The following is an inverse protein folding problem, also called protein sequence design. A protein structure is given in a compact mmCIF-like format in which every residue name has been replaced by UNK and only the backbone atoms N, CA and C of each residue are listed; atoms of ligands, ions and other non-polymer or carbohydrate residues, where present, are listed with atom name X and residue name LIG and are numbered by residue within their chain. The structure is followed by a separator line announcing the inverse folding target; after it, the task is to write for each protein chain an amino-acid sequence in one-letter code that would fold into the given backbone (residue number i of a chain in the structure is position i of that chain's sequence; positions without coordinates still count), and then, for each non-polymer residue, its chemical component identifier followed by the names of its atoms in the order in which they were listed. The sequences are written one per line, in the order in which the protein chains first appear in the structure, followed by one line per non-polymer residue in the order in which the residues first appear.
data_IF_547372837545
#
_entry.id   IF_547372837545
#
_cell.length_a   1.000
_cell.length_b   1.000
_cell.length_c   1.000
_cell.angle_alpha   90.00
_cell.angle_beta   90.00
_cell.angle_gamma   90.00
#
_symmetry.space_group_name_H-M   'P 1'
#
loop_
_entity.id
_entity.type
_entity.pdbx_description
1 polymer ?
#
# COMPACT_ATOMS: atom_id res chain seq x y z
N UNK A 1 11.23 -47.06 -49.25
CA UNK A 1 9.86 -46.79 -48.76
C UNK A 1 9.05 -47.52 -49.82
N UNK A 2 8.13 -49.15 -49.65
CA UNK A 2 7.26 -49.51 -50.33
C UNK A 2 5.91 -48.36 -50.94
N UNK A 3 5.43 -48.78 -52.06
CA UNK A 3 4.17 -48.17 -52.07
C UNK A 3 3.27 -48.32 -50.90
N UNK A 4 2.96 -49.65 -50.44
CA UNK A 4 2.41 -49.67 -49.38
C UNK A 4 2.51 -48.74 -47.97
N UNK A 5 4.00 -48.45 -47.87
CA UNK A 5 4.38 -47.63 -46.76
C UNK A 5 3.90 -46.59 -46.56
N UNK A 6 4.54 -46.09 -48.20
CA UNK A 6 3.96 -44.79 -48.75
C UNK A 6 2.32 -44.10 -47.67
N UNK A 7 1.74 -44.93 -48.62
CA UNK A 7 -0.06 -45.14 -48.02
C UNK A 7 -0.72 -45.00 -47.00
N UNK A 8 0.36 -46.29 -45.70
CA UNK A 8 0.18 -46.37 -44.74
C UNK A 8 0.27 -44.84 -43.74
N UNK A 9 1.17 -44.04 -44.12
CA UNK A 9 1.94 -42.97 -43.54
C UNK A 9 1.26 -41.91 -43.85
N UNK A 10 0.24 -41.82 -45.07
CA UNK A 10 -0.75 -40.76 -45.61
C UNK A 10 -2.10 -41.15 -45.02
N UNK A 11 -2.48 -41.91 -44.51
CA UNK A 11 -3.41 -42.75 -43.98
C UNK A 11 -3.60 -42.09 -42.33
N UNK A 12 -2.17 -42.42 -41.50
CA UNK A 12 -1.91 -42.00 -40.31
C UNK A 12 -1.88 -40.16 -40.22
N UNK A 13 -0.95 -40.18 -41.16
CA UNK A 13 -1.16 -38.11 -41.21
C UNK A 13 -2.61 -37.38 -41.26
N UNK A 14 -3.49 -38.54 -41.82
CA UNK A 14 -5.31 -37.84 -42.49
C UNK A 14 -5.20 -38.19 -40.73
N UNK A 15 -5.11 -39.68 -40.13
CA UNK A 15 -5.92 -39.81 -39.06
C UNK A 15 -5.57 -38.49 -38.11
N UNK A 16 -4.21 -38.52 -37.68
CA UNK A 16 -3.61 -37.56 -37.17
C UNK A 16 -4.30 -36.02 -37.16
N UNK A 17 -4.32 -35.90 -38.32
CA UNK A 17 -5.34 -34.56 -38.56
C UNK A 17 -6.23 -34.61 -37.97
N UNK A 18 -7.51 -35.12 -38.58
CA UNK A 18 -8.59 -35.42 -37.84
C UNK A 18 -8.47 -35.74 -36.52
N UNK A 19 -8.03 -36.56 -35.73
CA UNK A 19 -7.89 -36.08 -33.80
C UNK A 19 -7.40 -35.04 -33.58
N UNK A 20 -6.34 -34.29 -34.28
CA UNK A 20 -5.94 -32.74 -33.68
C UNK A 20 -7.20 -32.14 -33.99
N UNK A 21 -7.64 -31.87 -35.02
CA UNK A 21 -8.96 -31.30 -35.38
C UNK A 21 -10.05 -31.47 -34.38
N UNK A 22 -10.50 -32.49 -34.24
CA UNK A 22 -11.78 -32.89 -33.08
C UNK A 22 -11.56 -32.27 -31.68
N UNK A 23 -10.26 -32.64 -31.29
CA UNK A 23 -9.27 -32.36 -29.89
C UNK A 23 -9.71 -30.76 -29.76
N UNK A 24 -8.99 -29.59 -31.13
CA UNK A 24 -9.12 -28.43 -31.02
C UNK A 24 -10.62 -27.85 -31.10
N UNK A 25 -12.20 -28.56 -31.71
CA UNK A 25 -13.01 -28.56 -31.84
C UNK A 25 -14.08 -28.46 -30.31
N UNK A 26 -13.77 -29.25 -30.10
CA UNK A 26 -14.25 -29.65 -28.18
C UNK A 26 -13.65 -29.28 -27.28
N UNK A 27 -12.30 -28.39 -27.54
CA UNK A 27 -12.07 -27.56 -26.49
C UNK A 27 -12.27 -26.36 -27.16
N UNK A 28 -12.35 -25.60 -27.51
CA UNK A 28 -13.65 -24.81 -28.40
C UNK A 28 -14.74 -24.69 -27.72
N UNK A 29 -15.46 -26.20 -28.14
CA UNK A 29 -16.87 -25.55 -27.55
C UNK A 29 -16.64 -25.64 -25.88
N UNK A 30 -16.00 -26.37 -25.28
CA UNK A 30 -16.13 -26.09 -23.45
C UNK A 30 -15.70 -24.69 -23.54
N UNK A 31 -14.80 -23.86 -24.22
CA UNK A 31 -14.50 -22.43 -24.18
C UNK A 31 -15.88 -21.78 -24.26
N UNK A 32 -16.32 -22.25 -25.21
CA UNK A 32 -17.73 -21.20 -25.63
C UNK A 32 -18.94 -21.53 -24.58
N UNK A 33 -19.11 -22.86 -24.10
CA UNK A 33 -19.68 -23.26 -22.95
C UNK A 33 -19.71 -22.35 -21.57
N UNK A 34 -18.45 -22.15 -20.86
CA UNK A 34 -17.77 -22.25 -19.94
C UNK A 34 -17.49 -20.63 -19.92
N UNK A 35 -16.96 -19.93 -21.14
CA UNK A 35 -16.65 -18.25 -20.87
C UNK A 35 -17.28 -17.76 -22.02
N UNK A 36 -18.15 -17.55 -21.91
CA UNK A 36 -19.24 -16.60 -22.92
C UNK A 36 -19.42 -15.66 -21.93
N UNK A 37 -19.51 -16.12 -20.68
CA UNK A 37 -20.35 -14.37 -19.89
C UNK A 37 -18.68 -13.65 -19.24
N UNK A 38 -17.66 -14.83 -19.01
CA UNK A 38 -16.37 -14.13 -18.76
C UNK A 38 -15.84 -13.19 -19.93
N UNK A 39 -15.67 -13.94 -20.98
CA UNK A 39 -14.91 -13.11 -21.96
C UNK A 39 -16.09 -11.88 -22.55
N UNK A 40 -17.00 -11.62 -22.28
CA UNK A 40 -17.98 -10.64 -22.84
C UNK A 40 -17.58 -9.58 -21.84
N UNK A 41 -17.60 -9.68 -20.18
CA UNK A 41 -17.60 -9.27 -19.58
C UNK A 41 -16.17 -8.77 -19.71
N UNK A 42 -15.01 -9.23 -19.55
CA UNK A 42 -14.26 -8.87 -19.53
C UNK A 42 -13.78 -7.76 -20.50
N UNK A 43 -14.33 -8.19 -21.91
CA UNK A 43 -14.24 -7.06 -23.35
C UNK A 43 -15.12 -6.09 -22.65
N UNK A 44 -16.08 -6.05 -22.28
CA UNK A 44 -16.77 -4.93 -22.07
C UNK A 44 -16.04 -3.63 -20.90
N UNK A 45 -15.36 -4.38 -19.67
CA UNK A 45 -15.08 -3.93 -19.12
C UNK A 45 -13.43 -3.15 -20.05
N UNK A 46 -12.87 -3.94 -20.94
CA UNK A 46 -11.65 -3.36 -21.54
C UNK A 46 -12.30 -2.17 -22.54
N UNK A 47 -13.06 -2.40 -23.14
CA UNK A 47 -14.16 -0.70 -23.94
C UNK A 47 -14.25 0.16 -22.95
N UNK A 48 -15.20 -0.20 -22.19
CA UNK A 48 -15.25 1.12 -21.04
C UNK A 48 -14.19 1.56 -20.17
N UNK A 49 -12.84 0.91 -20.55
CA UNK A 49 -11.36 1.44 -19.81
C UNK A 49 -10.92 2.19 -21.07
N UNK A 50 -11.17 1.67 -22.24
CA UNK A 50 -10.28 2.39 -23.28
C UNK A 50 -11.15 3.64 -23.74
N UNK A 51 -12.76 3.72 -23.60
CA UNK A 51 -13.58 5.05 -23.66
C UNK A 51 -13.02 6.34 -22.37
N UNK A 52 -12.95 5.62 -21.42
CA UNK A 52 -12.15 6.64 -20.22
C UNK A 52 -11.31 6.71 -20.40
N UNK A 53 -10.02 6.14 -20.70
CA UNK A 53 -8.87 6.91 -21.37
C UNK A 53 -8.59 7.58 -22.75
N UNK A 54 -9.80 7.67 -23.72
CA UNK A 54 -9.99 8.41 -24.65
C UNK A 54 -10.73 10.11 -24.35
N UNK A 55 -11.78 9.76 -23.22
CA UNK A 55 -12.15 10.63 -22.58
C UNK A 55 -11.24 11.66 -21.65
N UNK A 56 -10.19 10.82 -21.20
CA UNK A 56 -9.06 11.32 -20.05
C UNK A 56 -8.19 12.08 -21.54
N UNK A 57 -7.53 11.56 -22.32
CA UNK A 57 -6.92 12.07 -23.38
C UNK A 57 -7.12 13.38 -23.92
N UNK A 58 -8.84 13.50 -23.98
CA UNK A 58 -9.14 14.89 -24.73
C UNK A 58 -9.39 16.14 -23.84
N UNK A 59 -8.89 15.56 -22.20
CA UNK A 59 -9.09 16.53 -21.38
C UNK A 59 -10.80 17.29 -20.87
N UNK A 60 -11.19 16.47 -21.32
CA UNK A 60 -13.04 16.80 -21.49
C UNK A 60 -13.82 15.56 -19.91
N UNK A 61 -12.94 15.37 -19.32
CA UNK A 61 -13.32 14.24 -18.44
C UNK A 61 -14.57 14.68 -17.25
N UNK A 62 -14.42 16.46 -17.07
CA UNK A 62 -15.19 16.41 -15.70
C UNK A 62 -16.96 17.18 -16.57
N UNK A 63 -16.67 17.33 -18.29
CA UNK A 63 -17.90 17.32 -18.76
C UNK A 63 -18.92 16.31 -18.49
N UNK A 64 -18.22 14.76 -18.63
CA UNK A 64 -19.03 13.94 -18.60
C UNK A 64 -18.86 13.24 -17.09
N UNK A 65 -18.51 13.94 -16.00
CA UNK A 65 -18.92 13.26 -14.65
C UNK A 65 -19.84 14.12 -14.05
N UNK A 66 -20.97 13.27 -13.22
CA UNK A 66 -22.16 13.76 -12.52
C UNK A 66 -21.21 14.86 -11.29
N UNK A 67 -21.83 16.15 -10.65
CA UNK A 67 -21.48 16.78 -9.55
C UNK A 67 -21.84 15.39 -8.24
N UNK A 68 -22.34 14.74 -8.13
CA UNK A 68 -22.30 13.44 -6.91
C UNK A 68 -20.83 13.20 -7.29
N UNK A 69 -20.66 12.43 -8.20
CA UNK A 69 -19.71 11.24 -8.35
C UNK A 69 -18.09 12.16 -8.22
N UNK A 70 -17.95 13.58 -8.70
CA UNK A 70 -16.96 14.39 -8.50
C UNK A 70 -16.57 14.56 -6.70
N UNK A 71 -18.05 15.20 -6.05
CA UNK A 71 -17.53 14.94 -4.43
C UNK A 71 -17.46 14.30 -3.71
N UNK A 72 -17.82 13.11 -4.86
CA UNK A 72 -17.18 11.68 -3.67
C UNK A 72 -15.85 11.52 -3.98
N UNK A 73 -15.43 11.60 -5.27
CA UNK A 73 -13.48 11.68 -5.66
C UNK A 73 -12.65 12.88 -4.81
N UNK A 74 -13.34 14.24 -5.21
CA UNK A 74 -12.55 14.78 -3.60
C UNK A 74 -12.79 14.57 -2.60
N UNK A 75 -13.82 14.17 -1.99
CA UNK A 75 -13.91 13.75 -0.13
C UNK A 75 -12.81 12.38 -0.42
N UNK A 76 -12.67 11.46 -1.18
CA UNK A 76 -11.43 10.04 -1.18
C UNK A 76 -10.25 10.82 -1.76
N UNK A 77 -10.04 11.82 -2.75
CA UNK A 77 -8.82 12.32 -2.83
C UNK A 77 -8.21 13.03 -1.68
N UNK A 78 -9.06 13.97 -0.65
CA UNK A 78 -8.72 14.85 0.25
C UNK A 78 -8.21 13.77 1.66
N UNK A 79 -9.60 12.84 1.61
CA UNK A 79 -9.02 11.71 2.23
C UNK A 79 -7.47 10.61 2.18
N UNK A 80 -7.41 10.77 0.91
CA UNK A 80 -5.56 9.86 0.71
C UNK A 80 -4.91 10.93 1.31
N UNK A 81 -5.24 12.18 0.46
CA UNK A 81 -3.82 13.28 1.54
C UNK A 81 -3.66 13.05 1.98
N UNK A 82 -4.68 13.62 3.25
CA UNK A 82 -4.79 13.48 4.79
C UNK A 82 -3.41 11.52 5.16
N UNK A 83 -3.88 11.08 4.63
CA UNK A 83 -3.32 9.53 4.78
C UNK A 83 -2.05 9.28 4.16
N UNK A 84 -1.72 10.33 3.66
CA UNK A 84 -0.32 9.97 2.87
C UNK A 84 0.88 10.34 3.99
N UNK A 85 1.19 9.28 4.26
CA UNK A 85 2.68 8.69 5.07
C UNK A 85 3.53 9.29 4.53
N UNK A 86 4.23 10.29 5.64
CA UNK A 86 5.32 10.92 5.72
C UNK A 86 6.61 9.61 4.97
N UNK A 87 6.99 10.30 3.95
CA UNK A 87 8.24 9.46 3.28
C UNK A 87 9.58 9.58 3.59
N UNK A 88 10.09 8.73 3.74
CA UNK A 88 11.76 8.49 4.90
C UNK A 88 12.15 9.76 5.63
N UNK A 89 12.97 10.35 5.55
CA UNK A 89 13.38 11.40 6.65
C UNK A 89 12.13 12.53 6.98
N UNK A 90 11.12 12.82 6.33
CA UNK A 90 10.04 13.58 6.03
C UNK A 90 9.41 13.40 7.54
N UNK A 91 9.91 12.44 8.42
CA UNK A 91 8.66 11.74 9.48
C UNK A 91 9.49 12.49 10.19
N UNK A 92 10.56 13.29 10.42
CA UNK A 92 10.84 14.13 11.57
C UNK A 92 10.86 15.57 11.15
N UNK A 93 10.02 16.36 10.07
CA UNK A 93 9.87 17.37 9.77
C UNK A 93 8.80 17.83 10.88
N UNK A 94 9.01 19.39 10.66
CA UNK A 94 8.29 19.96 12.01
C UNK A 94 6.58 19.80 11.27
N UNK A 95 6.56 19.62 9.76
CA UNK A 95 5.05 19.60 9.38
C UNK A 95 4.54 18.25 10.58
N UNK A 96 5.54 16.63 10.53
CA UNK A 96 5.30 15.63 11.39
C UNK A 96 4.38 15.69 12.63
N UNK A 97 5.44 16.92 13.45
CA UNK A 97 5.22 17.05 14.73
C UNK A 97 3.88 17.75 14.81
N UNK A 98 3.70 19.22 14.01
CA UNK A 98 2.26 20.23 13.94
C UNK A 98 1.06 18.69 13.94
N UNK A 99 1.49 17.46 12.80
CA UNK A 99 0.43 16.89 12.51
C UNK A 99 -0.24 15.85 13.57
N UNK A 100 1.28 15.65 14.11
CA UNK A 100 1.12 15.00 15.71
C UNK A 100 0.55 15.57 16.74
N UNK A 101 0.42 16.47 16.68
CA UNK A 101 0.32 17.73 17.75
C UNK A 101 -1.55 17.81 17.40
N UNK A 102 -1.87 18.50 16.22
CA UNK A 102 -3.19 18.45 15.89
C UNK A 102 -4.42 16.90 16.43
N UNK A 103 -3.47 15.78 16.49
CA UNK A 103 -3.94 14.48 16.42
C UNK A 103 -4.14 14.21 17.97
N UNK A 104 -3.64 14.88 18.61
CA UNK A 104 -3.57 15.01 20.17
C UNK A 104 -4.73 15.96 20.68
N UNK A 105 -4.28 17.43 20.43
CA UNK A 105 -5.69 17.54 20.77
C UNK A 105 -7.33 16.92 20.06
N UNK A 106 -7.43 16.54 19.35
CA UNK A 106 -8.75 16.16 19.13
C UNK A 106 -8.80 14.59 20.39
N UNK A 107 -8.21 14.40 21.29
CA UNK A 107 -8.37 13.35 22.33
C UNK A 107 -7.96 14.20 23.52
N UNK A 108 -8.53 15.59 23.53
CA UNK A 108 -8.14 16.30 24.35
C UNK A 108 -9.78 16.51 24.91
N UNK A 109 -10.64 16.37 26.23
CA UNK A 109 -11.79 16.82 26.33
C UNK A 109 -11.65 18.34 26.47
N UNK A 110 -12.31 18.66 25.06
CA UNK A 110 -12.79 20.02 25.62
C UNK A 110 -13.93 20.44 25.69
N UNK A 111 -14.30 20.14 26.90
CA UNK A 111 -15.38 21.01 27.93
C UNK A 111 -15.32 22.21 28.21
N UNK A 112 -16.30 22.82 27.81
CA UNK A 112 -16.55 24.20 27.46
C UNK A 112 -16.06 24.73 29.12
N UNK A 113 -17.26 24.03 30.30
CA UNK A 113 -16.87 24.66 31.32
C UNK A 113 -15.32 24.65 32.25
N UNK A 114 -14.58 23.61 31.44
CA UNK A 114 -13.07 23.58 32.26
C UNK A 114 -12.41 24.91 31.82
N UNK A 115 -12.54 25.07 30.62
CA UNK A 115 -11.99 26.50 29.63
C UNK A 115 -12.17 27.85 30.45
N UNK A 116 -13.38 27.72 30.48
CA UNK A 116 -13.92 29.58 31.23
C UNK A 116 -13.61 29.40 32.97
N UNK A 117 -13.45 28.13 33.45
CA UNK A 117 -13.17 28.70 34.92
C UNK A 117 -10.95 28.34 34.76
N UNK A 118 -10.91 27.72 33.65
CA UNK A 118 -9.05 28.34 33.51
C UNK A 118 -8.75 29.55 32.83
N UNK A 119 -9.73 30.29 31.84
CA UNK A 119 -9.86 31.29 31.48
C UNK A 119 -9.47 32.46 32.69
N UNK A 120 -10.23 32.25 33.68
CA UNK A 120 -10.90 33.44 34.78
C UNK A 120 -9.78 33.22 35.78
N UNK A 121 -9.04 32.09 36.04
CA UNK A 121 -7.95 32.17 36.68
C UNK A 121 -6.96 32.77 36.09
N UNK A 122 -6.71 32.55 34.76
CA UNK A 122 -5.41 32.87 34.10
C UNK A 122 -4.96 35.28 33.67
N UNK A 123 -6.12 35.32 33.42
CA UNK A 123 -6.41 36.90 33.52
C UNK A 123 -5.95 37.58 34.60
N UNK A 124 -5.86 37.22 35.28
CA UNK A 124 -4.94 37.44 36.83
C UNK A 124 -3.58 36.78 36.66
N UNK A 125 -2.94 36.16 35.92
CA UNK A 125 -1.72 35.93 36.04
C UNK A 125 -0.71 35.96 34.98
N UNK A 126 -1.14 36.95 34.15
CA UNK A 126 -0.15 37.30 33.03
C UNK A 126 -0.04 38.57 33.23
N UNK A 127 -0.33 39.26 34.37
CA UNK A 127 0.24 40.52 34.75
C UNK A 127 1.73 40.53 35.77
N UNK A 128 1.53 39.11 36.41
CA UNK A 128 2.84 38.67 37.20
C UNK A 128 3.83 38.10 36.99
N UNK A 129 5.04 38.93 36.48
CA UNK A 129 6.26 37.89 35.96
C UNK A 129 6.85 36.84 36.67
N UNK A 130 6.85 37.48 38.05
CA UNK A 130 7.24 36.62 39.05
C UNK A 130 5.92 34.89 39.26
N UNK A 131 4.83 34.75 38.43
CA UNK A 131 4.01 34.04 39.26
C UNK A 131 4.70 32.81 38.20
N UNK A 132 5.80 32.63 37.63
CA UNK A 132 6.49 31.17 36.86
C UNK A 132 6.61 30.41 38.24
N UNK A 133 6.52 29.14 38.45
CA UNK A 133 7.23 28.05 39.33
C UNK A 133 6.33 28.18 40.73
N UNK A 134 5.06 28.96 40.52
CA UNK A 134 4.17 28.47 41.86
C UNK A 134 3.57 26.76 41.83
N UNK A 135 3.75 26.17 42.98
CA UNK A 135 2.82 24.81 42.82
C UNK A 135 1.19 25.00 42.46
N UNK A 136 0.82 24.90 41.43
CA UNK A 136 -0.74 24.79 41.34
C UNK A 136 -1.01 23.94 41.85
N UNK A 137 -2.18 23.14 42.33
CA UNK A 137 -2.41 22.17 42.53
C UNK A 137 -3.67 21.74 41.17
N UNK A 138 -2.78 20.95 40.60
CA UNK A 138 -3.54 20.55 39.33
C UNK A 138 -4.32 19.12 40.07
N UNK A 139 -5.57 19.46 39.44
CA UNK A 139 -6.61 17.86 39.58
C UNK A 139 -6.31 16.67 39.09
N UNK A 140 -6.13 15.95 40.31
CA UNK A 140 -4.82 14.12 39.78
C UNK A 140 -5.91 13.86 38.41
N UNK A 141 -7.03 13.54 38.73
CA UNK A 141 -7.54 13.26 37.38
C UNK A 141 -7.06 13.89 35.65
N UNK A 142 -6.18 15.07 35.91
CA UNK A 142 -5.74 15.62 34.96
C UNK A 142 -4.47 15.07 34.95
N UNK A 143 -3.58 14.57 35.87
CA UNK A 143 -1.83 14.29 35.89
C UNK A 143 -2.14 12.87 35.33
N UNK A 144 -3.64 11.91 35.72
CA UNK A 144 -3.78 10.85 35.46
C UNK A 144 -4.11 10.10 34.39
N UNK A 145 -4.46 11.47 33.16
CA UNK A 145 -4.67 11.25 31.87
C UNK A 145 -3.35 12.04 31.15
N UNK A 146 -2.57 12.63 31.62
CA UNK A 146 -1.78 12.60 30.86
C UNK A 146 -0.57 11.77 31.05
N UNK A 147 -0.37 11.31 32.39
CA UNK A 147 0.56 9.65 32.71
C UNK A 147 0.10 8.47 31.26
N UNK A 148 -1.27 8.71 31.29
CA UNK A 148 -1.76 7.50 30.58
C UNK A 148 -1.78 7.80 28.73
N UNK A 149 -1.70 9.33 28.33
CA UNK A 149 -1.01 9.82 27.19
C UNK A 149 0.38 9.54 26.62
N UNK A 150 0.95 9.89 28.02
CA UNK A 150 2.66 9.50 28.00
C UNK A 150 2.58 7.73 27.52
N UNK A 151 2.41 6.92 28.15
CA UNK A 151 1.94 5.21 28.03
C UNK A 151 1.82 5.22 26.94
N UNK A 152 0.69 5.27 26.19
CA UNK A 152 0.35 5.54 24.68
C UNK A 152 1.39 5.37 24.05
N UNK A 153 1.76 6.69 24.03
CA UNK A 153 3.05 7.36 23.40
C UNK A 153 3.96 6.02 23.27
N UNK A 154 4.74 5.83 24.39
CA UNK A 154 5.67 5.00 24.52
C UNK A 154 5.26 3.89 23.33
N UNK A 155 3.73 3.16 24.04
CA UNK A 155 3.81 2.22 23.35
C UNK A 155 3.28 1.70 21.54
N UNK A 156 3.48 3.70 21.08
CA UNK A 156 3.00 3.55 19.62
C UNK A 156 4.37 3.89 19.54
N UNK A 157 5.53 4.65 20.02
CA UNK A 157 6.93 4.62 19.61
C UNK A 157 7.80 2.97 19.82
N UNK A 158 7.37 1.83 20.16
CA UNK A 158 7.66 0.78 20.59
C UNK A 158 7.48 -0.01 19.28
N UNK A 159 5.91 0.58 18.77
CA UNK A 159 5.42 0.05 17.32
C UNK A 159 5.47 0.47 15.75
N UNK A 160 6.42 1.56 16.06
CA UNK A 160 7.13 2.58 15.21
C UNK A 160 8.19 1.63 14.09
N UNK A 161 8.85 0.56 14.84
CA UNK A 161 9.64 -0.07 13.74
C UNK A 161 9.10 -1.31 13.61
N UNK A 162 8.09 -1.63 12.67
CA UNK A 162 7.89 -3.54 12.46
C UNK A 162 9.16 -3.89 12.25
N UNK A 163 9.48 -4.97 12.66
CA UNK A 163 9.98 -6.37 12.30
C UNK A 163 9.70 -7.20 11.11
N UNK A 164 10.33 -7.54 10.19
CA UNK A 164 10.02 -8.23 8.94
C UNK A 164 9.96 -9.50 9.57
N UNK A 165 9.00 -10.32 9.43
CA UNK A 165 8.75 -11.85 9.43
C UNK A 165 9.95 -12.48 8.70
N UNK A 166 10.48 -13.80 8.97
CA UNK A 166 11.47 -14.46 8.69
C UNK A 166 10.04 -15.45 7.86
N UNK A 167 10.85 -15.87 6.45
CA UNK A 167 9.90 -16.93 5.84
C UNK A 167 11.05 -18.29 5.50
N UNK A 168 10.24 -18.86 6.02
CA UNK A 168 11.37 -20.39 6.13
C UNK A 168 11.74 -20.94 4.70
N UNK A 169 11.52 -20.54 3.60
CA UNK A 169 11.67 -21.12 2.23
C UNK A 169 12.23 -19.75 1.80
N UNK A 170 13.24 -18.89 2.30
CA UNK A 170 14.10 -18.00 1.77
C UNK A 170 15.13 -18.45 1.52
N UNK A 171 16.16 -18.18 0.54
CA UNK A 171 17.89 -18.58 0.70
C UNK A 171 18.56 -17.82 2.08
N UNK A 172 18.80 -18.61 2.44
CA UNK A 172 19.64 -17.66 3.97
C UNK A 172 21.22 -17.57 3.31
N UNK A 173 21.81 -16.18 3.32
CA UNK A 173 22.67 -15.55 2.91
C UNK A 173 23.81 -15.28 4.38
N UNK A 174 23.06 -15.46 5.02
CA UNK A 174 23.79 -15.19 6.48
C UNK A 174 24.12 -16.34 7.52
N UNK A 175 24.76 -15.98 8.12
CA UNK A 175 25.36 -17.16 9.34
C UNK A 175 24.80 -16.78 10.78
N UNK A 176 25.03 -15.35 10.90
CA UNK A 176 24.33 -14.81 11.96
C UNK A 176 23.65 -13.10 12.28
N UNK A 177 23.03 -12.89 13.20
CA UNK A 177 22.16 -11.98 13.09
C UNK A 177 22.34 -10.65 12.42
N UNK A 178 23.63 -10.31 12.71
CA UNK A 178 24.30 -9.16 12.47
C UNK A 178 25.12 -9.36 10.93
N UNK A 179 24.85 -10.01 10.33
CA UNK A 179 25.38 -10.57 8.94
C UNK A 179 23.68 -10.45 7.98
N UNK A 180 23.08 -10.56 8.53
CA UNK A 180 21.60 -10.86 8.09
C UNK A 180 21.61 -9.13 7.95
N UNK A 181 21.34 -8.22 9.11
CA UNK A 181 21.02 -7.25 8.77
C UNK A 181 22.37 -6.23 7.75
N UNK A 182 23.64 -6.68 7.92
CA UNK A 182 24.26 -5.93 6.92
C UNK A 182 24.21 -6.81 5.34
N UNK A 183 23.71 -7.74 5.22
CA UNK A 183 23.35 -7.98 3.93
C UNK A 183 21.98 -7.64 3.53
N UNK A 184 21.04 -7.16 4.29
CA UNK A 184 19.98 -6.99 3.91
C UNK A 184 20.28 -5.13 3.78
N UNK A 185 20.71 -4.69 4.60
CA UNK A 185 21.76 -2.87 4.00
C UNK A 185 22.31 -3.08 2.52
N UNK A 186 23.13 -4.10 2.62
CA UNK A 186 23.66 -3.98 0.80
C UNK A 186 22.70 -3.97 -0.29
N UNK A 187 21.84 -5.29 -0.17
CA UNK A 187 20.70 -5.11 -0.74
C UNK A 187 20.00 -3.83 -1.51
N UNK A 188 19.43 -3.40 -0.19
CA UNK A 188 18.87 -1.98 -0.31
C UNK A 188 19.96 -1.42 -1.66
N UNK A 189 21.41 -0.94 -0.97
CA UNK A 189 21.85 -0.32 -2.05
C UNK A 189 22.43 -0.97 -3.38
N UNK A 190 22.55 -2.20 -3.87
CA UNK A 190 23.15 -2.37 -4.15
C UNK A 190 22.43 -3.59 -5.63
N UNK A 191 21.57 -3.79 -4.65
CA UNK A 191 20.39 -4.92 -5.34
C UNK A 191 19.60 -4.25 -6.87
N UNK A 192 19.76 -2.86 -6.90
CA UNK A 192 19.38 -2.42 -8.30
C UNK A 192 20.63 -2.77 -9.40
N UNK A 193 21.96 -2.62 -8.87
CA UNK A 193 22.52 -2.73 -9.97
C UNK A 193 23.38 -4.19 -10.38
N UNK A 194 23.13 -5.16 -9.43
CA UNK A 194 23.77 -6.52 -9.12
C UNK A 194 22.74 -7.25 -9.77
N UNK A 195 21.69 -6.88 -10.32
CA UNK A 195 20.43 -8.11 -10.80
C UNK A 195 21.22 -8.94 -11.76
N UNK A 196 22.14 -8.66 -13.02
CA UNK A 196 22.66 -9.26 -13.80
C UNK A 196 23.48 -10.51 -13.01
N UNK A 197 24.02 -10.03 -12.20
CA UNK A 197 25.37 -10.91 -11.82
C UNK A 197 24.69 -11.92 -10.35
N UNK A 198 23.32 -11.31 -10.32
CA UNK A 198 22.64 -12.14 -9.31
C UNK A 198 21.84 -13.49 -10.34
N UNK A 199 21.17 -12.84 -11.31
CA UNK A 199 20.83 -14.14 -12.42
C UNK A 199 21.83 -15.11 -12.78
N UNK A 200 23.07 -14.46 -13.09
CA UNK A 200 24.06 -15.38 -14.04
C UNK A 200 24.61 -16.29 -12.81
N UNK A 201 24.32 -16.16 -11.90
CA UNK A 201 24.90 -17.04 -10.29
C UNK A 201 23.57 -17.68 -10.30
N UNK A 202 22.60 -17.84 -10.32
CA UNK A 202 21.51 -18.66 -10.28
C UNK A 202 21.27 -19.31 -11.79
N UNK A 203 21.65 -18.92 -12.52
CA UNK A 203 21.88 -19.61 -14.00
C UNK A 203 22.94 -20.78 -14.24
N UNK A 204 23.81 -20.42 -13.12
CA UNK A 204 24.77 -21.42 -12.69
C UNK A 204 26.08 -21.29 -14.15
N UNK A 205 25.78 -20.21 -14.75
CA UNK A 205 26.73 -19.37 -16.23
C UNK A 205 27.61 -18.44 -15.15
N UNK A 206 28.92 -18.15 -15.16
CA UNK A 206 29.25 -16.91 -14.84
C UNK A 206 30.02 -17.04 -16.20
N UNK A 207 29.75 -15.56 -15.95
CA UNK A 207 30.32 -14.94 -17.87
C UNK A 207 31.82 -15.83 -18.66
#
# INVERSE_FOLDING_TARGET
MTPAQKKLFELRMKMNAGRKANKQEVAAEHDRVKNNDKKAKKEEQFKKREEKKLVAASGKTHLNETAEVAEIKAKKASKKEKRKAAFGWDVFNQDSLYKGYKKRLVNLPTSGETAAAVAATREDALDDELAYGKDNEVDEANVERMAQELEERIKARKKFSRRRQHYEGEDVDYINGQNRIFNRKASQAFDKYTVEIRQNLERGTAL
#
